data_IF_626124759956
#
_entry.id   IF_626124759956
#
_cell.length_a   1.000
_cell.length_b   1.000
_cell.length_c   1.000
_cell.angle_alpha   90.00
_cell.angle_beta   90.00
_cell.angle_gamma   90.00
#
_symmetry.space_group_name_H-M   'P 1'
#
loop_
_entity.id
_entity.type
_entity.pdbx_description
1 polymer ?
#
# COMPACT_ATOMS: atom_id res chain seq x y z
N UNK A 1 -17.99 -2.94 -9.18
CA UNK A 1 -16.82 -2.06 -9.91
C UNK A 1 -16.77 -2.53 -11.00
N UNK A 2 -15.88 -1.89 -12.30
CA UNK A 2 -15.88 -1.88 -13.57
C UNK A 2 -13.97 -1.64 -13.91
N UNK A 3 -12.94 -2.64 -14.57
CA UNK A 3 -11.80 -2.31 -14.69
C UNK A 3 -11.41 -1.49 -16.22
N UNK A 4 -11.24 -0.23 -15.40
CA UNK A 4 -10.70 1.02 -16.29
C UNK A 4 -9.16 1.05 -17.11
N UNK A 5 -8.26 0.03 -16.14
CA UNK A 5 -7.21 -0.20 -17.59
C UNK A 5 -6.58 -0.68 -16.47
N UNK A 6 -5.68 -1.51 -17.30
CA UNK A 6 -4.65 -2.50 -16.35
C UNK A 6 -3.17 -2.02 -16.47
N UNK A 7 -2.59 -1.92 -15.11
CA UNK A 7 -1.51 -1.42 -14.69
C UNK A 7 -0.57 -2.39 -15.13
N UNK A 8 -0.29 -3.42 -14.29
CA UNK A 8 0.40 -4.62 -14.13
C UNK A 8 -0.60 -6.00 -14.21
N UNK A 9 0.31 -6.95 -14.08
CA UNK A 9 -0.37 -8.43 -13.27
C UNK A 9 -0.98 -8.27 -11.95
N UNK A 10 -0.68 -7.46 -11.03
CA UNK A 10 -1.44 -7.43 -9.66
C UNK A 10 -1.91 -5.72 -9.31
N UNK A 11 -1.71 -5.04 -10.43
CA UNK A 11 -2.21 -4.07 -9.74
C UNK A 11 -3.31 -3.38 -11.14
N UNK A 12 -4.86 -3.41 -11.16
CA UNK A 12 -5.74 -1.92 -12.17
C UNK A 12 -6.17 -1.03 -11.35
N UNK A 13 -6.44 -0.50 -12.26
CA UNK A 13 -7.35 1.10 -12.19
C UNK A 13 -8.88 0.90 -12.35
N UNK A 14 -9.47 0.73 -11.64
CA UNK A 14 -11.08 0.56 -11.58
C UNK A 14 -12.07 2.08 -11.90
N UNK A 15 -13.42 1.65 -11.74
CA UNK A 15 -14.40 2.64 -11.07
C UNK A 15 -15.43 2.29 -10.08
N UNK A 16 -15.62 2.83 -9.21
CA UNK A 16 -16.29 2.45 -8.17
C UNK A 16 -18.10 3.10 -9.05
N UNK A 17 -19.32 2.49 -8.24
CA UNK A 17 -20.63 2.82 -8.60
C UNK A 17 -20.63 4.15 -8.62
N UNK A 18 -20.17 4.70 -7.48
CA UNK A 18 -19.83 6.25 -7.11
C UNK A 18 -19.11 7.41 -7.90
N UNK A 19 -18.81 6.73 -9.41
CA UNK A 19 -17.65 7.02 -10.52
C UNK A 19 -16.46 7.79 -9.51
N UNK A 20 -16.15 7.31 -8.31
CA UNK A 20 -14.36 7.34 -7.55
C UNK A 20 -13.57 6.50 -8.81
N UNK A 21 -12.71 6.94 -8.97
CA UNK A 21 -11.57 6.41 -9.44
C UNK A 21 -10.64 5.69 -8.10
N UNK A 22 -10.96 4.29 -8.36
CA UNK A 22 -10.11 3.09 -7.47
C UNK A 22 -8.63 2.68 -8.44
N UNK A 23 -7.70 2.19 -7.19
CA UNK A 23 -7.14 1.35 -7.65
C UNK A 23 -7.26 0.16 -6.71
N UNK A 24 -7.18 -0.82 -7.36
CA UNK A 24 -7.03 -2.26 -6.60
C UNK A 24 -5.57 -3.15 -7.08
N UNK A 25 -5.58 -3.44 -5.42
CA UNK A 25 -4.52 -4.51 -5.58
C UNK A 25 -4.50 -5.71 -5.44
N UNK A 26 -4.03 -7.09 -6.14
CA UNK A 26 -4.64 -8.38 -5.75
C UNK A 26 -3.74 -9.27 -6.56
N UNK A 27 -3.35 -10.22 -5.91
CA UNK A 27 -2.68 -11.21 -6.75
C UNK A 27 -3.12 -11.73 -8.17
N UNK A 28 -2.33 -11.26 -9.22
CA UNK A 28 -3.44 -11.72 -10.69
C UNK A 28 -4.02 -10.89 -10.80
N UNK A 29 -4.77 -9.93 -9.85
CA UNK A 29 -5.63 -9.22 -10.38
C UNK A 29 -5.69 -8.79 -12.13
N UNK A 30 -5.20 -7.96 -12.81
CA UNK A 30 -4.50 -7.88 -14.03
C UNK A 30 -4.21 -8.71 -15.21
N UNK A 31 -4.16 -10.34 -14.14
CA UNK A 31 -4.13 -11.27 -15.51
C UNK A 31 -5.30 -12.12 -16.49
N UNK A 32 -4.94 -11.91 -17.55
CA UNK A 32 -6.19 -12.00 -18.76
C UNK A 32 -7.22 -11.29 -18.13
N UNK A 33 -6.99 -10.58 -17.83
CA UNK A 33 -8.34 -9.05 -17.64
C UNK A 33 -8.29 -8.17 -18.43
N UNK A 34 -9.53 -7.78 -18.96
CA UNK A 34 -9.94 -6.54 -20.05
C UNK A 34 -10.45 -5.65 -19.73
N UNK A 35 -10.08 -3.95 -20.53
CA UNK A 35 -11.15 -2.90 -19.96
C UNK A 35 -12.40 -2.97 -20.59
N UNK A 36 -12.89 -2.71 -19.47
CA UNK A 36 -14.71 -2.81 -18.94
C UNK A 36 -14.97 -4.05 -17.94
N UNK A 37 -14.17 -5.47 -18.12
CA UNK A 37 -14.17 -6.37 -17.23
C UNK A 37 -15.20 -6.20 -15.75
N UNK A 38 -16.19 -6.64 -15.73
CA UNK A 38 -16.66 -6.24 -13.55
C UNK A 38 -15.96 -7.19 -12.97
N UNK A 39 -15.83 -6.66 -11.74
CA UNK A 39 -14.95 -6.82 -10.75
C UNK A 39 -15.58 -7.15 -9.49
N UNK A 40 -15.41 -8.62 -9.13
CA UNK A 40 -15.92 -9.31 -7.88
C UNK A 40 -15.36 -8.61 -6.67
N UNK A 41 -16.26 -8.24 -5.60
CA UNK A 41 -14.87 -8.07 -4.30
C UNK A 41 -14.42 -9.25 -3.54
N UNK A 42 -15.05 -10.38 -4.20
CA UNK A 42 -14.48 -11.59 -3.74
C UNK A 42 -12.35 -11.25 -4.00
N UNK A 43 -12.65 -11.14 -5.18
CA UNK A 43 -10.91 -11.00 -6.13
C UNK A 43 -10.46 -10.17 -5.78
N UNK A 44 -10.99 -8.59 -4.59
CA UNK A 44 -9.52 -7.98 -4.47
C UNK A 44 -9.45 -8.31 -3.34
N UNK A 45 -8.32 -8.32 -3.18
CA UNK A 45 -7.27 -8.78 -2.06
C UNK A 45 -7.38 -7.04 -0.83
N UNK A 46 -7.00 -5.65 -1.44
CA UNK A 46 -7.16 -4.32 -1.64
C UNK A 46 -7.47 -3.71 -2.17
N UNK A 47 -8.26 -2.46 -1.71
CA UNK A 47 -9.05 -1.98 -2.50
C UNK A 47 -8.34 -0.21 -1.88
N UNK A 48 -7.95 0.42 -2.86
CA UNK A 48 -7.33 1.79 -2.72
C UNK A 48 -8.71 2.69 -3.32
N UNK A 49 -8.93 3.50 -2.33
CA UNK A 49 -10.35 4.72 -2.70
C UNK A 49 -9.94 6.04 -2.71
N UNK A 50 -9.55 6.59 -3.90
CA UNK A 50 -8.60 8.05 -4.07
C UNK A 50 -9.75 9.29 -3.99
N UNK A 51 -9.63 9.71 -3.09
CA UNK A 51 -10.38 10.75 -2.30
C UNK A 51 -10.28 12.14 -3.48
N UNK A 52 -8.91 12.58 -3.05
CA UNK A 52 -8.14 13.51 -3.55
C UNK A 52 -7.39 13.10 -5.04
N UNK A 53 -8.21 13.52 -6.22
CA UNK A 53 -7.43 13.34 -7.19
C UNK A 53 -6.02 13.65 -7.59
N UNK A 54 -5.66 14.78 -6.91
CA UNK A 54 -4.06 14.85 -7.28
C UNK A 54 -3.16 14.27 -6.82
N UNK A 55 -3.38 13.28 -6.43
CA UNK A 55 -2.48 12.60 -5.18
C UNK A 55 -2.75 11.21 -6.25
N UNK A 56 -3.25 11.07 -7.31
CA UNK A 56 -4.08 9.70 -7.66
C UNK A 56 -2.59 9.79 -8.66
N UNK A 57 -2.12 10.18 -10.16
CA UNK A 57 -0.85 10.44 -10.28
C UNK A 57 0.46 9.51 -9.81
N UNK A 58 0.64 10.16 -8.40
CA UNK A 58 1.45 9.74 -7.33
C UNK A 58 1.78 8.36 -7.22
N UNK A 59 0.82 8.00 -6.41
CA UNK A 59 0.65 6.72 -6.29
C UNK A 59 0.40 5.49 -6.77
N UNK A 60 -0.27 6.10 -8.26
CA UNK A 60 0.04 5.23 -9.17
C UNK A 60 0.94 4.47 -9.75
N UNK A 61 2.02 5.86 -9.89
CA UNK A 61 3.47 5.67 -10.52
C UNK A 61 3.80 4.92 -9.11
N UNK A 62 4.29 4.89 -8.21
CA UNK A 62 4.49 4.07 -6.37
C UNK A 62 3.92 2.56 -7.10
N UNK A 63 2.65 2.11 -7.04
CA UNK A 63 2.32 0.97 -7.16
C UNK A 63 2.76 0.26 -8.42
N UNK A 64 3.05 0.85 -9.48
CA UNK A 64 3.63 0.36 -10.89
C UNK A 64 4.90 0.21 -10.71
N UNK A 65 5.86 0.92 -9.69
CA UNK A 65 7.22 0.63 -10.12
C UNK A 65 7.92 0.25 -8.88
N UNK A 66 7.40 0.00 -8.08
CA UNK A 66 7.76 -1.03 -6.59
C UNK A 66 7.31 -1.99 -6.60
N UNK A 67 8.23 -2.97 -6.73
CA UNK A 67 7.91 -4.60 -6.28
C UNK A 67 6.56 -5.39 -5.31
N UNK A 68 5.34 -5.98 -6.18
CA UNK A 68 4.44 -6.57 -5.71
C UNK A 68 4.68 -7.08 -4.18
N UNK A 69 5.87 -7.44 -4.20
CA UNK A 69 6.36 -8.39 -2.92
C UNK A 69 6.35 -7.19 -1.55
N UNK A 70 6.86 -6.11 -2.28
CA UNK A 70 7.04 -5.15 -1.24
C UNK A 70 5.55 -4.33 -0.43
N UNK A 71 4.94 -4.49 -1.90
CA UNK A 71 3.17 -3.59 -1.34
C UNK A 71 2.76 -5.10 -0.50
N UNK A 72 3.07 -6.00 -0.67
CA UNK A 72 2.22 -7.65 0.45
C UNK A 72 2.83 -7.25 1.61
N UNK A 73 4.31 -6.93 1.49
CA UNK A 73 4.82 -7.22 2.69
C UNK A 73 4.09 -5.52 3.62
N UNK A 74 4.33 -4.55 2.80
CA UNK A 74 3.63 -3.13 3.46
C UNK A 74 2.59 -3.50 4.37
N UNK A 75 1.25 -4.32 3.51
CA UNK A 75 -0.25 -5.06 3.89
C UNK A 75 0.00 -5.71 5.22
N UNK A 76 0.85 -6.83 5.04
CA UNK A 76 0.94 -7.46 5.74
C UNK A 76 1.54 -6.72 7.39
N UNK A 77 2.37 -5.57 7.77
CA UNK A 77 2.60 -4.59 8.24
C UNK A 77 1.49 -3.92 9.43
N UNK A 78 0.54 -3.64 8.44
CA UNK A 78 -0.25 -2.60 8.58
C UNK A 78 -1.09 -3.40 9.25
N UNK A 79 -1.65 -4.69 8.20
CA UNK A 79 -2.74 -5.80 9.12
C UNK A 79 -2.28 -6.36 10.47
N UNK A 80 -1.21 -6.40 10.36
CA UNK A 80 -0.61 -6.71 11.76
C UNK A 80 -0.60 -6.11 13.19
N UNK A 81 -0.92 -4.11 12.32
CA UNK A 81 -0.36 -3.19 13.40
C UNK A 81 -1.98 -2.85 14.02
N UNK A 82 -3.22 -3.09 12.71
CA UNK A 82 -4.40 -3.14 13.13
C UNK A 82 -4.88 -3.80 13.81
N UNK A 83 -4.25 -5.24 14.18
CA UNK A 83 -4.73 -6.20 15.20
C UNK A 83 -4.50 -5.97 16.11
N UNK A 84 -3.17 -5.80 16.35
CA UNK A 84 -2.17 -4.83 17.80
C UNK A 84 -3.00 -3.65 18.30
N UNK A 85 -3.33 -2.59 17.75
CA UNK A 85 -3.83 -1.53 17.76
C UNK A 85 -5.31 -1.40 18.44
N UNK A 86 -5.93 -2.52 17.73
CA UNK A 86 -7.62 -2.67 18.14
C UNK A 86 -8.42 -1.88 17.58
N UNK A 87 -7.96 -1.09 16.39
CA UNK A 87 -8.66 0.20 15.86
C UNK A 87 -8.42 -0.17 14.21
N UNK A 88 -9.31 0.44 13.68
CA UNK A 88 -9.22 1.02 12.02
C UNK A 88 -7.93 1.72 11.61
N UNK A 89 -7.14 1.47 11.39
CA UNK A 89 -5.74 2.60 10.27
C UNK A 89 -6.57 2.54 8.90
N UNK A 90 -6.49 4.10 8.67
CA UNK A 90 -6.38 4.44 7.58
C UNK A 90 -5.73 3.59 6.15
N UNK A 91 -6.73 3.14 5.32
CA UNK A 91 -5.38 2.87 3.92
C UNK A 91 -4.34 3.53 3.56
N UNK A 92 -4.66 4.60 3.28
CA UNK A 92 -3.62 5.45 2.95
C UNK A 92 -1.39 4.91 3.25
N UNK A 93 -2.28 4.50 4.67
CA UNK A 93 -1.10 4.16 5.32
C UNK A 93 -0.35 2.89 4.34
N UNK A 94 -0.93 1.88 3.49
CA UNK A 94 -0.26 1.16 3.11
C UNK A 94 1.09 1.98 1.53
N UNK A 95 0.54 2.81 1.05
CA UNK A 95 1.11 3.51 0.26
C UNK A 95 2.46 4.28 1.01
N UNK A 96 1.97 5.19 1.98
CA UNK A 96 3.08 5.53 2.80
C UNK A 96 4.32 4.66 3.03
N UNK A 97 4.05 3.85 3.67
CA UNK A 97 4.61 2.63 4.40
C UNK A 97 5.87 2.17 3.28
N UNK A 98 4.74 1.44 1.90
CA UNK A 98 5.71 0.95 1.12
C UNK A 98 6.64 2.11 0.24
N UNK A 99 6.34 3.41 0.15
CA UNK A 99 7.40 4.41 -0.14
C UNK A 99 8.28 4.36 0.55
N UNK A 100 8.05 4.49 1.64
CA UNK A 100 8.93 4.34 3.45
C UNK A 100 9.98 3.27 3.00
N UNK A 101 9.61 1.98 2.98
CA UNK A 101 10.39 0.52 2.98
C UNK A 101 11.22 0.91 1.40
N UNK A 102 10.49 0.88 0.41
CA UNK A 102 11.26 1.03 -0.81
C UNK A 102 12.32 2.27 -0.87
N UNK A 103 11.70 3.08 -0.42
CA UNK A 103 13.39 3.94 -0.25
C UNK A 103 14.32 3.98 1.09
N UNK A 104 13.60 2.92 2.35
CA UNK A 104 14.90 2.66 3.23
C UNK A 104 15.67 1.41 2.84
N UNK A 105 15.02 0.23 2.10
CA UNK A 105 16.23 -0.28 1.39
C UNK A 105 16.78 0.09 0.70
N UNK A 106 16.24 0.72 -0.46
CA UNK A 106 16.79 1.41 -1.38
C UNK A 106 18.82 1.97 -0.98
N UNK A 107 18.29 3.31 0.18
CA UNK A 107 19.57 3.65 0.70
C UNK A 107 20.45 2.80 1.99
N UNK A 108 19.70 1.67 1.99
CA UNK A 108 20.47 0.54 2.60
C UNK A 108 21.23 -0.50 1.69
N UNK A 109 21.21 -0.80 0.83
CA UNK A 109 21.83 -1.18 -0.61
C UNK A 109 22.92 -0.35 -0.75
N UNK A 110 22.35 0.92 -1.09
CA UNK A 110 23.24 1.72 -1.19
C UNK A 110 24.61 2.46 -0.42
N UNK A 111 24.61 1.42 0.98
CA UNK A 111 25.59 1.64 2.28
C UNK A 111 25.08 2.71 2.95
N UNK A 112 24.13 3.55 3.01
CA UNK A 112 23.19 4.51 3.86
C UNK A 112 22.93 3.94 5.20
N UNK A 113 23.38 4.52 6.17
CA UNK A 113 22.84 3.86 7.47
C UNK A 113 22.59 5.47 8.44
N UNK A 114 21.49 5.67 8.77
CA UNK A 114 21.25 6.81 9.25
C UNK A 114 20.49 6.83 10.74
N UNK A 115 21.06 7.10 11.48
CA UNK A 115 20.63 6.69 13.10
C UNK A 115 19.85 7.57 13.23
N UNK A 116 18.30 7.21 14.08
CA UNK A 116 17.38 7.91 14.46
C UNK A 116 17.27 8.55 15.98
N UNK A 117 17.73 9.83 15.87
CA UNK A 117 18.25 10.71 17.28
C UNK A 117 16.93 10.37 17.92
N UNK A 118 15.93 10.22 17.30
CA UNK A 118 14.41 10.33 17.91
C UNK A 118 13.75 9.04 19.05
N UNK A 119 14.61 7.93 18.71
CA UNK A 119 14.31 6.39 18.72
C UNK A 119 13.95 6.40 20.05
N UNK A 120 14.72 6.55 21.16
CA UNK A 120 14.61 6.83 22.66
C UNK A 120 12.48 7.47 22.63
N UNK A 121 12.47 8.65 22.41
CA UNK A 121 11.80 9.61 22.47
C UNK A 121 10.06 8.28 21.61
N UNK A 122 10.65 8.47 20.65
CA UNK A 122 9.44 7.43 20.20
C UNK A 122 9.14 5.91 20.70
N UNK A 123 9.87 5.09 21.12
CA UNK A 123 9.91 4.12 22.15
C UNK A 123 9.81 4.37 23.40
N UNK A 124 9.86 5.67 24.27
CA UNK A 124 9.00 6.27 25.04
C UNK A 124 7.59 6.22 25.05
N UNK A 125 7.33 7.08 23.76
CA UNK A 125 5.82 8.09 23.39
C UNK A 125 4.90 6.83 22.92
N UNK A 126 5.50 5.78 21.81
CA UNK A 126 4.70 4.82 21.20
C UNK A 126 5.43 3.71 21.68
N UNK A 127 4.85 2.87 22.75
CA UNK A 127 5.80 1.67 23.02
C UNK A 127 5.04 0.11 22.17
N UNK A 128 3.66 0.35 21.46
CA UNK A 128 3.11 -0.47 21.10
C UNK A 128 3.51 -0.57 19.34
N UNK A 129 3.40 1.09 18.89
CA UNK A 129 3.77 1.23 17.48
C UNK A 129 5.37 0.78 17.49
N UNK A 130 6.41 1.12 18.50
CA UNK A 130 7.57 0.93 18.31
C UNK A 130 7.70 -0.97 18.16
N UNK A 131 6.97 -1.78 19.10
CA UNK A 131 6.75 -2.91 19.06
C UNK A 131 6.35 -3.63 17.81
N UNK A 132 5.24 -2.88 17.01
CA UNK A 132 4.67 -3.18 15.86
C UNK A 132 6.12 -2.66 14.31
N UNK A 133 6.40 -1.56 14.78
CA UNK A 133 8.45 -1.56 13.49
C UNK A 133 9.27 -2.58 14.25
N UNK A 134 8.94 -3.29 15.38
CA UNK A 134 10.27 -4.30 15.65
C UNK A 134 9.92 -5.42 15.07
N UNK A 135 8.44 -5.45 14.91
CA UNK A 135 7.83 -7.03 13.84
C UNK A 135 8.21 -6.72 12.60
N UNK A 136 8.31 -5.83 11.94
CA UNK A 136 8.08 -5.14 10.15
C UNK A 136 9.63 -5.19 9.99
#
# INVERSE_FOLDING_TARGET
>A
MRTTKILNNNVIEAKDEGLSQVIIIGRGIGHDRKRGDNISQDEVEEMFIMTNKSLFPTVKNLLTTVSTDLIETSNKVVNYGQKRLGHKINQNIIITLTDHLNYAIRRARDGFSTPNPLNRDIKKFYPIEYEIGEYA
#
